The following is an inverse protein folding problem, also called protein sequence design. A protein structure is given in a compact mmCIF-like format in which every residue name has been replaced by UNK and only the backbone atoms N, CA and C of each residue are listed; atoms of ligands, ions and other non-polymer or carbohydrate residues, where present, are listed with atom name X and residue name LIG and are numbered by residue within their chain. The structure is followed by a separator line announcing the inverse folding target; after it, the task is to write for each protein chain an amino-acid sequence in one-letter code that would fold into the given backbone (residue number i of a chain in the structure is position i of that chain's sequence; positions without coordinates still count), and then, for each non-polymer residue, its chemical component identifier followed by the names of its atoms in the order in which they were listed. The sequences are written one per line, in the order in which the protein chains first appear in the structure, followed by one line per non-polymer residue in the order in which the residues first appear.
data_IF_428972066047
#
_entry.id   IF_428972066047
#
_cell.length_a   1.000
_cell.length_b   1.000
_cell.length_c   1.000
_cell.angle_alpha   90.00
_cell.angle_beta   90.00
_cell.angle_gamma   90.00
#
_symmetry.space_group_name_H-M   'P 1'
#
loop_
_entity.id
_entity.type
_entity.pdbx_description
1 polymer ?
#
# COMPACT_ATOMS: atom_id res chain seq x y z
N UNK A 1 -8.14 17.27 22.43
CA UNK A 1 -7.73 16.22 21.78
C UNK A 1 -6.43 16.63 20.85
N UNK A 2 -5.39 15.74 20.52
CA UNK A 2 -4.59 15.59 19.97
C UNK A 2 -4.69 16.76 18.08
N UNK A 3 -4.53 17.53 17.84
CA UNK A 3 -4.50 18.50 16.69
C UNK A 3 -3.52 17.64 14.87
N UNK A 4 -4.39 17.54 14.32
CA UNK A 4 -3.71 16.79 13.21
C UNK A 4 -2.38 17.48 13.19
N UNK A 5 -1.98 18.68 12.77
CA UNK A 5 -0.94 19.28 12.91
C UNK A 5 0.35 18.46 13.86
N UNK A 6 0.11 18.46 15.24
CA UNK A 6 0.93 17.95 16.40
C UNK A 6 1.02 16.85 15.86
N UNK A 7 -0.13 15.64 15.37
CA UNK A 7 0.14 14.48 14.96
C UNK A 7 0.70 14.00 13.97
N UNK A 8 1.08 15.13 12.46
CA UNK A 8 1.87 15.02 11.71
C UNK A 8 3.51 15.44 11.62
N UNK A 9 3.49 15.91 13.10
CA UNK A 9 5.01 16.50 13.13
C UNK A 9 5.40 15.53 14.59
N UNK A 10 4.76 15.25 15.08
CA UNK A 10 5.47 13.92 15.79
C UNK A 10 5.70 12.75 15.20
N UNK A 11 4.71 12.43 14.02
CA UNK A 11 4.70 11.17 13.17
C UNK A 11 5.99 11.20 12.68
N UNK A 12 6.34 12.62 11.78
CA UNK A 12 7.80 12.89 11.24
C UNK A 12 8.82 12.87 11.77
N UNK A 13 9.05 12.87 13.26
CA UNK A 13 10.04 13.03 14.40
C UNK A 13 10.60 11.34 14.61
N UNK A 14 9.18 10.58 14.50
CA UNK A 14 9.61 9.36 14.71
C UNK A 14 10.12 8.36 13.65
N UNK A 15 9.45 8.56 12.28
CA UNK A 15 9.94 8.04 11.44
C UNK A 15 11.31 8.63 10.78
N UNK A 16 11.36 9.92 10.83
CA UNK A 16 12.63 10.49 10.45
C UNK A 16 12.98 10.52 9.11
N UNK A 17 12.37 11.11 8.45
CA UNK A 17 12.34 10.59 6.59
C UNK A 17 11.44 12.16 6.37
N UNK A 18 11.98 12.24 5.03
CA UNK A 18 11.65 13.52 4.53
C UNK A 18 10.58 12.93 2.97
N UNK A 19 10.50 11.47 2.85
CA UNK A 19 9.56 10.41 2.27
C UNK A 19 7.75 11.27 2.46
N UNK A 20 7.43 11.71 1.76
CA UNK A 20 6.36 12.32 1.56
C UNK A 20 5.08 11.19 1.67
N UNK A 21 5.29 10.47 1.31
CA UNK A 21 4.60 8.66 1.19
C UNK A 21 4.93 7.86 2.39
N UNK A 22 5.67 7.98 2.95
CA UNK A 22 6.25 7.28 4.26
C UNK A 22 5.21 7.97 5.51
N UNK A 23 4.85 9.36 5.18
CA UNK A 23 4.30 10.18 6.14
C UNK A 23 3.17 10.40 6.21
N UNK A 24 2.53 9.94 4.84
CA UNK A 24 1.11 9.96 4.43
C UNK A 24 0.08 8.62 5.20
N UNK A 25 1.35 7.48 4.60
CA UNK A 25 0.60 6.24 5.38
C UNK A 25 1.20 5.84 6.84
N UNK A 26 2.20 6.46 7.97
CA UNK A 26 2.12 6.42 9.22
C UNK A 26 1.25 7.38 9.72
N UNK A 27 0.69 8.79 9.25
CA UNK A 27 -0.45 9.05 9.60
C UNK A 27 -1.92 8.45 9.38
N UNK A 28 -1.98 7.82 8.14
CA UNK A 28 -3.27 6.86 7.76
C UNK A 28 -2.98 6.16 9.51
N UNK A 29 -1.97 5.54 9.26
CA UNK A 29 -2.02 3.97 10.18
C UNK A 29 -1.98 4.52 11.50
N UNK A 30 -1.15 5.75 12.54
CA UNK A 30 -1.87 6.32 13.54
C UNK A 30 -3.41 6.48 13.79
N UNK A 31 -3.79 6.57 12.91
CA UNK A 31 -5.78 7.04 13.02
C UNK A 31 -6.48 5.56 13.08
N UNK A 32 -5.87 4.57 12.28
CA UNK A 32 -6.39 2.94 12.37
C UNK A 32 -5.43 2.57 13.50
N UNK A 33 -4.69 2.71 14.14
CA UNK A 33 -4.18 1.93 15.22
C UNK A 33 -4.63 2.62 16.44
N UNK A 34 -5.37 3.84 16.68
CA UNK A 34 -5.95 4.55 17.81
C UNK A 34 -7.46 3.91 17.62
N UNK A 35 -8.18 3.75 16.36
CA UNK A 35 -9.15 3.55 16.11
C UNK A 35 -9.42 1.59 16.59
N UNK A 36 -8.64 0.80 16.09
CA UNK A 36 -8.60 -0.73 16.50
C UNK A 36 -7.97 -0.39 18.29
N UNK A 37 -7.44 0.03 19.20
CA UNK A 37 -7.29 0.51 19.92
C UNK A 37 -8.51 0.63 21.18
N UNK A 38 -9.16 1.53 20.49
CA UNK A 38 -10.60 2.05 20.72
C UNK A 38 -11.77 0.71 21.22
N UNK A 39 -11.62 -0.34 20.10
CA UNK A 39 -12.20 -1.22 19.40
C UNK A 39 -11.41 -2.45 20.41
N UNK A 40 -10.75 -2.08 21.22
CA UNK A 40 -10.08 -3.50 22.06
C UNK A 40 -9.28 -4.75 20.84
N UNK A 41 -8.88 -3.92 19.83
CA UNK A 41 -7.89 -4.88 19.04
C UNK A 41 -6.94 -4.79 19.43
N UNK A 42 -5.96 -5.55 18.89
CA UNK A 42 -4.19 -5.26 18.86
C UNK A 42 -3.41 -5.70 17.61
N UNK A 43 -4.58 -6.30 16.61
CA UNK A 43 -4.08 -6.69 15.03
C UNK A 43 -5.03 -5.99 14.08
N UNK A 44 -4.63 -5.74 13.26
CA UNK A 44 -4.72 -5.06 12.02
C UNK A 44 -3.91 -5.64 10.35
N UNK A 45 -4.71 -6.47 9.81
CA UNK A 45 -4.63 -7.15 8.52
C UNK A 45 -4.52 -5.86 7.45
N UNK A 46 -3.44 -5.73 6.68
CA UNK A 46 -3.75 -4.85 5.30
C UNK A 46 -3.12 -5.91 4.11
N UNK A 47 -3.76 -5.37 3.32
CA UNK A 47 -3.45 -6.09 1.59
C UNK A 47 -2.35 -5.26 0.94
N UNK A 48 -1.46 -4.91 1.44
CA UNK A 48 -0.24 -3.95 0.79
C UNK A 48 0.66 -5.91 0.76
N UNK A 49 1.17 -5.59 -1.00
CA UNK A 49 1.85 -5.96 -1.67
C UNK A 49 1.10 -6.51 -3.11
N UNK A 50 -0.44 -6.23 -2.55
CA UNK A 50 -0.83 -6.35 -4.12
C UNK A 50 -0.45 -5.55 -5.16
N UNK A 51 -0.59 -4.51 -4.66
CA UNK A 51 -0.24 -3.43 -5.56
C UNK A 51 1.57 -3.32 -6.30
N UNK A 52 2.42 -3.82 -5.52
CA UNK A 52 3.81 -4.21 -5.60
C UNK A 52 4.04 -5.23 -7.07
N UNK A 53 3.15 -6.13 -6.25
CA UNK A 53 3.69 -7.59 -6.81
C UNK A 53 2.53 -8.08 -7.91
N UNK A 54 2.05 -7.33 -8.27
CA UNK A 54 0.51 -7.32 -9.14
C UNK A 54 0.39 -6.06 -10.23
N UNK A 55 1.70 -5.32 -10.63
CA UNK A 55 1.38 -4.34 -11.17
C UNK A 55 0.34 -3.15 -11.00
N UNK A 56 0.36 -2.68 -10.26
CA UNK A 56 -1.11 -1.55 -9.31
C UNK A 56 -0.64 -0.70 -9.75
N UNK A 57 0.44 0.10 -10.04
CA UNK A 57 1.12 1.20 -9.85
C UNK A 57 0.92 2.09 -11.24
N UNK A 58 1.05 3.20 -11.30
CA UNK A 58 0.86 3.91 -12.86
C UNK A 58 2.44 3.14 -13.58
N UNK A 59 3.62 3.42 -12.24
CA UNK A 59 4.99 3.09 -13.13
C UNK A 59 4.68 2.05 -14.06
N UNK A 60 4.26 1.11 -13.81
CA UNK A 60 3.98 -0.40 -14.33
C UNK A 60 3.59 -0.08 -15.84
N UNK A 61 2.27 0.85 -16.33
CA UNK A 61 2.52 1.20 -17.85
C UNK A 61 3.57 1.84 -18.26
N UNK A 62 3.92 2.95 -17.57
CA UNK A 62 4.88 3.73 -18.14
C UNK A 62 6.54 2.42 -18.39
N UNK A 63 6.64 1.72 -17.64
CA UNK A 63 7.58 0.35 -17.80
C UNK A 63 7.04 -0.19 -19.14
N UNK A 64 6.04 -0.56 -19.60
CA UNK A 64 5.61 -1.68 -19.77
C UNK A 64 6.13 -2.06 -21.16
N UNK A 65 6.34 -0.97 -22.00
CA UNK A 65 6.78 -0.37 -23.03
C UNK A 65 8.57 -1.01 -23.12
N UNK A 66 9.21 -1.25 -22.20
CA UNK A 66 10.39 -1.10 -21.88
C UNK A 66 10.57 -2.92 -21.59
N UNK A 67 9.87 -3.34 -21.71
CA UNK A 67 9.48 -5.20 -21.87
C UNK A 67 9.40 -5.18 -20.15
N UNK A 68 9.37 -6.80 -19.81
CA UNK A 68 9.10 -7.62 -18.89
C UNK A 68 10.39 -7.35 -17.70
N UNK A 69 11.71 -7.49 -17.86
CA UNK A 69 12.95 -6.92 -17.46
C UNK A 69 12.69 -5.75 -16.41
N UNK A 70 12.54 -4.52 -17.25
CA UNK A 70 11.77 -3.52 -16.81
C UNK A 70 10.50 -3.48 -15.68
N UNK A 71 9.51 -4.59 -15.84
CA UNK A 71 8.64 -4.49 -15.24
C UNK A 71 8.52 -4.95 -13.81
N UNK A 72 9.93 -6.22 -13.85
CA UNK A 72 10.46 -6.66 -12.45
C UNK A 72 11.24 -5.90 -11.77
N UNK A 73 12.25 -5.19 -12.62
CA UNK A 73 12.63 -4.14 -11.66
C UNK A 73 12.17 -2.82 -11.16
N UNK A 74 11.18 -3.17 -11.57
CA UNK A 74 10.08 -1.72 -10.77
C UNK A 74 9.35 -2.65 -9.84
N UNK A 75 9.17 -3.68 -9.96
CA UNK A 75 8.60 -4.86 -8.84
C UNK A 75 9.44 -5.08 -7.34
N UNK A 76 10.75 -4.78 -8.05
CA UNK A 76 11.97 -5.25 -6.62
C UNK A 76 11.87 -3.88 -6.18
N UNK A 77 11.90 -2.66 -6.70
CA UNK A 77 12.13 -1.44 -5.91
C UNK A 77 10.75 -1.10 -5.22
N UNK A 78 9.67 -1.43 -5.76
CA UNK A 78 8.25 -1.24 -5.13
C UNK A 78 8.24 -2.02 -3.63
N UNK A 79 8.59 -3.42 -4.48
CA UNK A 79 8.62 -4.53 -3.07
C UNK A 79 9.39 -4.03 -1.84
N UNK A 80 10.69 -3.14 -2.10
CA UNK A 80 11.92 -2.83 -1.47
C UNK A 80 11.22 -1.94 -0.26
N UNK A 81 10.63 -0.78 -1.34
CA UNK A 81 10.11 0.59 -0.32
C UNK A 81 8.96 0.03 0.33
N UNK A 82 8.02 -0.82 0.21
CA UNK A 82 6.92 -1.02 0.91
C UNK A 82 7.41 -1.92 2.66
N UNK A 83 8.17 -3.12 2.04
CA UNK A 83 8.65 -3.69 2.74
C UNK A 83 9.17 -2.63 4.19
N UNK A 84 9.92 -1.54 3.85
CA UNK A 84 10.65 -0.90 4.25
C UNK A 84 9.83 0.62 5.06
N UNK A 85 8.45 0.67 4.95
CA UNK A 85 7.35 1.58 4.70
C UNK A 85 6.64 1.29 6.04
N UNK A 86 6.41 -0.17 6.06
CA UNK A 86 5.50 -1.04 6.31
C UNK A 86 6.38 -1.34 7.84
N UNK A 87 7.54 -1.29 8.02
CA UNK A 87 8.50 -1.27 9.63
C UNK A 87 8.14 0.07 10.20
N UNK A 88 7.99 1.08 9.57
CA UNK A 88 8.06 2.67 10.15
C UNK A 88 6.72 2.97 10.32
N UNK A 89 5.51 2.05 9.65
CA UNK A 89 4.31 2.21 9.62
C UNK A 89 4.07 1.57 11.24
N UNK A 90 4.61 0.40 11.58
CA UNK A 90 4.40 -0.64 12.56
C UNK A 90 5.50 -0.02 14.02
N UNK A 91 6.15 1.00 14.13
CA UNK A 91 6.82 1.84 14.84
C UNK A 91 5.45 2.90 15.18
N UNK A 92 5.27 3.79 14.71
CA UNK A 92 3.92 4.20 14.63
C UNK A 92 2.61 3.70 15.13
N UNK A 93 2.62 2.40 14.86
CA UNK A 93 1.01 2.04 15.36
C UNK A 93 1.73 1.28 17.14
N UNK A 94 2.84 0.82 17.07
CA UNK A 94 3.16 0.55 18.61
C UNK A 94 2.90 1.49 19.35
N UNK A 95 2.73 2.35 19.58
CA UNK A 95 2.20 3.63 20.34
C UNK A 95 0.78 3.55 21.08
N UNK A 96 0.14 2.33 20.26
CA UNK A 96 -1.56 2.00 20.70
C UNK A 96 -1.62 0.65 20.80
N UNK A 97 -0.11 0.02 20.90
CA UNK A 97 0.12 -1.41 21.19
C UNK A 97 -0.96 -2.26 20.55
N UNK A 98 -0.72 -1.58 19.29
CA UNK A 98 -1.61 -2.06 17.37
C UNK A 98 -0.44 -2.56 17.04
N UNK A 99 -0.57 -4.08 16.04
CA UNK A 99 0.41 -4.59 15.49
C UNK A 99 -0.32 -4.75 13.91
N UNK A 100 0.32 -3.77 13.08
CA UNK A 100 -0.37 -4.14 11.25
C UNK A 100 0.53 -5.47 11.00
N UNK A 101 -0.20 -6.08 10.32
CA UNK A 101 0.39 -7.31 9.68
C UNK A 101 -0.09 -7.52 8.01
N UNK A 102 0.82 -7.85 6.98
CA UNK A 102 0.91 -7.97 5.73
C UNK A 102 1.32 -9.25 5.62
N UNK A 103 0.45 -10.31 5.11
CA UNK A 103 0.29 -11.65 4.68
C UNK A 103 0.84 -11.87 3.58
N UNK A 104 0.25 -10.58 2.68
CA UNK A 104 1.17 -10.84 1.08
C UNK A 104 1.97 -10.23 1.07
N UNK A 105 2.99 -9.70 1.82
CA UNK A 105 4.37 -9.67 1.92
C UNK A 105 5.09 -10.49 2.57
N UNK A 106 4.54 -11.45 2.81
CA UNK A 106 5.36 -12.84 3.60
C UNK A 106 6.63 -13.34 2.81
N UNK A 107 7.32 -13.96 2.65
CA UNK A 107 8.74 -14.49 1.73
C UNK A 107 7.88 -15.36 0.43
N UNK A 108 7.19 -16.55 1.18
CA UNK A 108 6.23 -17.80 -0.01
C UNK A 108 5.19 -16.58 -0.41
N UNK A 109 4.95 -15.96 0.18
CA UNK A 109 3.79 -15.53 -1.09
C UNK A 109 4.52 -14.46 -2.13
N UNK A 110 5.41 -13.71 -2.13
CA UNK A 110 6.07 -13.20 -2.55
C UNK A 110 6.84 -13.81 -3.42
N UNK A 111 7.53 -15.11 -3.49
CA UNK A 111 7.93 -16.00 -4.52
C UNK A 111 6.77 -16.24 -5.09
N UNK A 112 5.99 -16.91 -4.64
CA UNK A 112 4.73 -17.71 -5.55
C UNK A 112 4.18 -16.45 -6.44
N UNK A 113 4.09 -15.21 -6.16
CA UNK A 113 3.59 -14.12 -7.15
C UNK A 113 4.25 -13.68 -7.98
N UNK A 114 5.74 -13.72 -7.95
CA UNK A 114 6.69 -13.58 -8.87
C UNK A 114 6.38 -14.72 -10.24
N UNK A 115 6.10 -15.76 -9.69
CA UNK A 115 5.92 -16.57 -10.50
C UNK A 115 5.32 -16.74 -11.82
N UNK A 116 3.70 -15.55 -11.40
CA UNK A 116 2.94 -15.13 -12.04
C UNK A 116 3.14 -14.47 -13.19
N UNK A 117 2.88 -15.26 -14.75
CA UNK A 117 3.16 -14.02 -15.65
C UNK A 117 2.79 -12.55 -15.28
N UNK A 118 3.77 -11.91 -15.91
CA UNK A 118 3.27 -10.19 -16.35
C UNK A 118 2.30 -10.51 -16.65
N UNK A 119 1.65 -11.01 -18.25
CA UNK A 119 1.01 -10.88 -18.97
C UNK A 119 -1.02 -11.11 -18.54
N UNK A 120 -0.34 -11.65 -17.09
CA UNK A 120 -1.39 -12.24 -16.03
C UNK A 120 -2.14 -10.64 -15.17
N UNK A 121 -0.49 -9.64 -15.38
CA UNK A 121 -0.85 -8.58 -14.32
C UNK A 121 -1.22 -7.35 -15.08
N UNK A 122 -0.84 -6.99 -15.87
CA UNK A 122 -0.61 -5.77 -16.85
C UNK A 122 -0.92 -6.34 -18.47
N UNK A 123 -1.80 -5.77 -19.16
CA UNK A 123 -1.54 -5.80 -20.68
C UNK A 123 -1.16 -5.08 -21.37
N UNK A 124 -1.20 -3.92 -20.97
CA UNK A 124 -0.32 -2.95 -21.55
C UNK A 124 -0.09 -1.69 -20.88
N UNK A 125 0.45 -0.70 -22.16
CA UNK A 125 0.44 0.82 -21.89
C UNK A 125 -0.23 1.17 -21.12
N UNK A 126 -1.69 0.93 -21.53
CA UNK A 126 -2.48 1.85 -21.72
C UNK A 126 -3.61 1.32 -20.49
N UNK A 127 -3.32 -0.18 -20.23
CA UNK A 127 -4.14 -0.48 -19.20
C UNK A 127 -4.29 0.32 -17.71
N UNK A 128 -5.86 1.07 -17.61
CA UNK A 128 -5.64 1.42 -16.26
C UNK A 128 -6.25 0.46 -15.49
N UNK A 129 -6.50 -0.61 -15.40
CA UNK A 129 -7.16 -1.45 -14.68
C UNK A 129 -6.63 -2.38 -14.09
N UNK A 130 -4.87 -3.21 -14.46
CA UNK A 130 -3.83 -3.90 -14.18
C UNK A 130 -4.70 -4.38 -12.75
N UNK A 131 -3.62 -5.52 -12.33
CA UNK A 131 -4.23 -6.51 -11.23
C UNK A 131 -5.19 -7.54 -11.77
N UNK A 132 -5.01 -8.09 -13.64
CA UNK A 132 -6.21 -8.89 -13.98
C UNK A 132 -6.38 -10.15 -12.92
N UNK A 133 -5.45 -11.03 -13.12
CA UNK A 133 -5.55 -11.58 -11.97
C UNK A 133 -6.10 -12.08 -10.68
N UNK A 134 -5.53 -10.75 -9.90
CA UNK A 134 -6.32 -10.62 -8.87
C UNK A 134 -7.47 -10.12 -8.23
N UNK A 135 -7.88 -9.39 -9.75
CA UNK A 135 -9.19 -8.87 -9.95
C UNK A 135 -10.06 -10.51 -10.16
N UNK A 136 -9.95 -11.24 -10.98
CA UNK A 136 -10.52 -11.86 -11.83
C UNK A 136 -10.75 -13.13 -10.13
N UNK A 137 -9.65 -13.52 -9.67
CA UNK A 137 -9.57 -14.17 -7.98
C UNK A 137 -10.71 -13.19 -7.03
N UNK A 138 -10.07 -11.89 -7.04
CA UNK A 138 -11.15 -11.50 -5.97
C UNK A 138 -13.02 -11.88 -6.85
N UNK A 139 -13.21 -11.57 -8.01
CA UNK A 139 -14.88 -12.29 -8.63
C UNK A 139 -15.24 -13.68 -8.25
N UNK A 140 -13.91 -14.59 -8.24
CA UNK A 140 -14.22 -16.10 -8.87
C UNK A 140 -14.90 -16.44 -6.59
N UNK A 141 -14.04 -16.11 -5.67
CA UNK A 141 -14.32 -16.30 -4.70
C UNK A 141 -15.55 -15.33 -4.11
N UNK A 142 -15.98 -13.99 -5.11
CA UNK A 142 -17.85 -13.79 -4.29
C UNK A 142 -17.53 -12.00 -4.16
N UNK A 143 -15.88 -11.74 -4.03
CA UNK A 143 -15.72 -10.65 -3.82
C UNK A 143 -17.06 -9.84 -4.49
N UNK A 144 -17.80 -8.07 -4.26
CA UNK A 144 -18.41 -7.52 -4.84
C UNK A 144 -18.30 -7.06 -6.14
N UNK A 145 -18.57 -7.02 -7.10
CA UNK A 145 -17.92 -6.51 -8.39
C UNK A 145 -17.71 -4.85 -8.27
N UNK A 146 -18.18 -4.44 -7.65
CA UNK A 146 -17.93 -3.00 -7.24
C UNK A 146 -16.40 -2.96 -6.64
N UNK A 147 -16.06 -3.54 -6.24
CA UNK A 147 -14.77 -3.78 -5.28
C UNK A 147 -13.59 -4.28 -6.39
N UNK A 148 -14.17 -5.33 -7.21
CA UNK A 148 -13.18 -5.98 -8.21
C UNK A 148 -13.02 -5.13 -9.55
N UNK A 149 -13.86 -4.44 -9.74
CA UNK A 149 -13.88 -3.17 -10.71
C UNK A 149 -13.15 -2.20 -10.12
N UNK A 150 -13.35 -1.81 -9.17
CA UNK A 150 -12.61 -0.84 -8.88
C UNK A 150 -11.06 0.01 -9.44
N UNK A 151 -10.91 0.91 -10.10
CA UNK A 151 -9.67 1.27 -9.93
C UNK A 151 -8.58 1.71 -8.94
N UNK A 152 -7.46 1.87 -8.85
CA UNK A 152 -6.55 1.84 -7.53
C UNK A 152 -6.93 3.15 -7.36
N UNK A 153 -6.66 3.51 -6.29
CA UNK A 153 -6.77 4.85 -5.56
C UNK A 153 -5.77 4.55 -4.34
N UNK A 154 -4.64 5.44 -4.50
CA UNK A 154 -3.89 5.55 -3.30
C UNK A 154 -4.96 5.64 -1.73
N UNK A 155 -3.75 5.20 -0.67
CA UNK A 155 -4.81 5.47 0.32
C UNK A 155 -4.66 6.98 1.37
N UNK A 156 -3.29 7.97 0.79
CA UNK A 156 -3.30 9.28 1.29
C UNK A 156 -4.37 10.29 0.16
N UNK A 157 -4.96 9.78 -0.90
CA UNK A 157 -6.00 10.36 -1.76
C UNK A 157 -6.93 9.98 -1.61
N UNK A 158 -7.23 8.72 -0.99
CA UNK A 158 -8.69 7.83 -0.59
C UNK A 158 -9.32 9.10 0.63
N UNK A 159 -8.61 8.87 1.24
CA UNK A 159 -8.48 9.78 2.89
C UNK A 159 -8.26 11.51 2.73
N UNK A 160 -8.12 11.98 2.16
CA UNK A 160 -7.71 13.29 1.92
C UNK A 160 -6.41 13.56 2.63
N UNK A 161 -5.84 12.46 3.11
CA UNK A 161 -4.35 12.68 4.17
C UNK A 161 -3.76 14.10 3.25
N UNK A 162 -3.39 13.49 2.11
CA UNK A 162 -2.35 14.21 1.22
C UNK A 162 -2.69 15.83 0.82
N UNK A 163 -3.98 16.12 0.83
CA UNK A 163 -4.96 17.71 0.94
C UNK A 163 -4.65 18.03 2.06
N UNK A 164 -4.91 17.56 3.16
CA UNK A 164 -4.41 18.08 4.80
C UNK A 164 -3.00 18.22 4.10
N UNK A 165 -2.33 17.43 4.33
CA UNK A 165 -0.68 17.59 4.82
C UNK A 165 -0.39 18.53 4.02
N UNK A 166 -0.50 18.57 2.74
CA UNK A 166 0.08 19.65 2.03
C UNK A 166 -0.38 21.31 2.13
N UNK A 167 -1.15 21.12 2.86
CA UNK A 167 -1.75 22.68 3.41
C UNK A 167 -1.17 23.28 4.73
N UNK A 168 -0.29 22.41 5.91
CA UNK A 168 0.05 22.81 6.73
C UNK A 168 1.55 22.19 6.67
N UNK A 169 2.15 22.03 5.30
CA UNK A 169 3.69 22.07 4.84
C UNK A 169 4.00 23.51 4.93
#
# INVERSE_FOLDING_TARGET
GETFPTITSNIRNVIDTDNLSWNENCIAFHYVSKLAKSLNLDTVITGNGIDELFCGYNVYRESFSSGEIRINEVMELKLDNELKMMKAVNVVASEFNVKILQPLLSTSFIEYAKTVPISEKIHSSDDLFRKHIIRKLASDVGVPEISCTKRKKALQYGSKIHKSLVKIR
#
